data_IF_724796148259
#
_entry.id   IF_724796148259
#
_cell.length_a   1.000
_cell.length_b   1.000
_cell.length_c   1.000
_cell.angle_alpha   90.00
_cell.angle_beta   90.00
_cell.angle_gamma   90.00
#
_symmetry.space_group_name_H-M   'P 1'
#
loop_
_entity.id
_entity.type
_entity.pdbx_description
1 polymer ?
#
# COMPACT_ATOMS: atom_id res chain seq x y z
N UNK A 1 -8.24 -5.68 -4.54
CA UNK A 1 -7.69 -4.18 -4.57
C UNK A 1 -5.92 -4.30 -4.75
N UNK A 2 -5.32 -5.00 -3.52
CA UNK A 2 -4.14 -4.84 -3.29
C UNK A 2 -3.10 -5.67 -4.97
N UNK A 3 -3.39 -6.71 -5.29
CA UNK A 3 -3.18 -7.20 -6.49
C UNK A 3 -3.47 -6.10 -7.75
N UNK A 4 -4.33 -5.55 -7.54
CA UNK A 4 -5.11 -4.26 -8.89
C UNK A 4 -3.27 -2.97 -8.62
N UNK A 5 -3.30 -2.88 -7.21
CA UNK A 5 -2.71 -1.53 -7.16
C UNK A 5 -1.07 -2.16 -7.04
N UNK A 6 -0.67 -3.39 -6.83
CA UNK A 6 0.53 -4.07 -7.02
C UNK A 6 0.83 -3.62 -8.64
N UNK A 7 0.18 -4.65 -9.35
CA UNK A 7 0.47 -4.67 -10.81
C UNK A 7 0.71 -3.60 -11.69
N UNK A 8 0.03 -2.89 -10.99
CA UNK A 8 -0.40 -1.12 -11.87
C UNK A 8 0.87 -0.13 -11.25
N UNK A 9 0.16 0.22 -10.30
CA UNK A 9 0.94 1.31 -9.90
C UNK A 9 2.56 1.34 -8.86
N UNK A 10 2.32 0.16 -8.44
CA UNK A 10 3.74 0.22 -7.67
C UNK A 10 4.50 -0.25 -8.47
N UNK A 11 4.55 -1.32 -9.70
CA UNK A 11 5.30 -1.90 -10.73
C UNK A 11 5.64 -0.63 -11.65
N UNK A 12 4.36 -0.07 -11.80
CA UNK A 12 4.81 1.23 -12.74
C UNK A 12 5.99 2.63 -12.08
N UNK A 13 5.62 2.41 -11.00
CA UNK A 13 6.98 3.55 -10.09
C UNK A 13 8.36 3.00 -10.11
N UNK A 14 8.20 1.17 -10.11
CA UNK A 14 9.86 0.71 -10.05
C UNK A 14 10.29 0.96 -11.54
N UNK A 15 9.17 0.85 -12.42
CA UNK A 15 9.51 1.08 -14.07
C UNK A 15 10.05 2.43 -14.32
N UNK A 16 9.05 3.46 -13.83
CA UNK A 16 9.44 4.83 -13.73
C UNK A 16 10.84 5.54 -13.56
N UNK A 17 11.18 5.06 -11.89
CA UNK A 17 12.20 5.30 -11.19
C UNK A 17 13.39 4.43 -11.50
N UNK A 18 13.49 3.58 -12.64
CA UNK A 18 14.28 2.16 -13.03
C UNK A 18 14.55 3.28 -14.33
N UNK A 19 13.88 3.94 -15.17
CA UNK A 19 13.72 4.94 -16.50
C UNK A 19 14.45 5.79 -16.35
N UNK A 20 14.39 6.76 -14.90
CA UNK A 20 15.05 7.75 -14.69
C UNK A 20 16.68 7.35 -14.18
N UNK A 21 16.52 6.62 -13.43
CA UNK A 21 18.54 6.27 -13.37
C UNK A 21 19.30 5.80 -14.60
N UNK A 22 18.82 5.14 -15.35
CA UNK A 22 19.38 4.36 -16.76
C UNK A 22 19.06 5.85 -17.95
N UNK A 23 18.45 6.63 -17.60
CA UNK A 23 18.40 7.69 -18.49
C UNK A 23 17.14 7.20 -19.80
N UNK A 24 16.15 6.38 -19.64
CA UNK A 24 15.90 5.62 -20.55
C UNK A 24 14.21 6.17 -20.65
N UNK A 25 14.05 7.16 -21.26
CA UNK A 25 12.48 7.78 -21.91
C UNK A 25 11.61 6.91 -21.71
N UNK A 26 11.65 5.65 -22.53
CA UNK A 26 10.34 4.34 -23.28
C UNK A 26 10.34 3.80 -21.81
N UNK A 27 11.26 3.64 -20.63
CA UNK A 27 11.00 3.04 -19.76
C UNK A 27 10.38 3.74 -18.83
N UNK A 28 10.56 4.85 -18.33
CA UNK A 28 9.79 5.62 -17.91
C UNK A 28 8.03 6.24 -18.35
N UNK A 29 7.87 6.50 -19.20
CA UNK A 29 6.80 6.27 -20.33
C UNK A 29 5.92 4.85 -20.04
N UNK A 30 6.29 3.65 -20.14
CA UNK A 30 5.68 2.36 -19.28
C UNK A 30 5.32 2.38 -18.22
N UNK A 31 6.12 2.96 -17.15
CA UNK A 31 5.99 3.38 -15.66
C UNK A 31 4.96 4.41 -15.68
N UNK A 32 4.63 5.31 -16.45
CA UNK A 32 3.64 6.52 -16.19
C UNK A 32 2.24 5.59 -16.73
N UNK A 33 2.45 4.96 -17.91
CA UNK A 33 0.94 4.55 -18.55
C UNK A 33 0.67 3.19 -16.55
N UNK A 34 1.52 2.55 -16.58
CA UNK A 34 1.05 1.56 -15.72
C UNK A 34 0.67 2.52 -14.63
N UNK A 35 1.06 3.16 -14.27
CA UNK A 35 0.31 4.04 -13.31
C UNK A 35 -0.77 4.55 -13.56
N UNK A 36 -0.90 5.33 -14.18
CA UNK A 36 -2.68 5.85 -14.90
C UNK A 36 -3.86 4.54 -15.01
N UNK A 37 -2.93 3.16 -15.19
CA UNK A 37 -4.16 2.46 -15.90
C UNK A 37 -4.17 1.75 -14.13
N UNK A 38 -4.07 2.13 -12.99
CA UNK A 38 -4.63 2.07 -11.52
C UNK A 38 -5.61 1.49 -11.08
N UNK A 39 -6.62 2.62 -11.58
CA UNK A 39 -8.27 2.53 -11.40
C UNK A 39 -8.88 1.08 -12.38
N UNK A 40 -8.22 0.89 -13.11
CA UNK A 40 -9.06 -0.18 -14.16
C UNK A 40 -8.55 -1.57 -13.25
N UNK A 41 -7.12 -1.50 -13.28
CA UNK A 41 -6.90 -2.63 -12.87
C UNK A 41 -7.40 -2.93 -11.29
N UNK A 42 -7.28 -2.03 -10.43
CA UNK A 42 -8.33 -2.33 -9.23
C UNK A 42 -9.27 -2.78 -9.78
N UNK A 43 -10.10 -2.24 -10.49
CA UNK A 43 -11.59 -3.00 -10.75
C UNK A 43 -11.63 -4.39 -11.42
N UNK A 44 -10.64 -4.55 -12.04
CA UNK A 44 -10.69 -5.94 -12.52
C UNK A 44 -10.51 -6.87 -11.43
N UNK A 45 -9.55 -6.37 -10.43
CA UNK A 45 -9.11 -7.41 -9.22
C UNK A 45 -10.07 -7.50 -8.52
N UNK A 46 -10.98 -6.63 -8.31
CA UNK A 46 -12.26 -6.58 -7.04
C UNK A 46 -13.06 -7.62 -8.05
N UNK A 47 -13.61 -7.43 -9.05
CA UNK A 47 -14.03 -8.16 -10.08
C UNK A 47 -13.83 -9.76 -10.32
N UNK A 48 -12.79 -9.95 -10.08
CA UNK A 48 -12.00 -11.27 -10.15
C UNK A 48 -12.39 -11.69 -8.48
N UNK A 49 -11.77 -10.60 -7.23
CA UNK A 49 -12.24 -11.46 -6.07
C UNK A 49 -13.45 -11.78 -5.78
N UNK A 50 -14.70 -11.31 -6.72
CA UNK A 50 -15.57 -11.34 -6.65
C UNK A 50 -16.37 -12.47 -7.06
N UNK A 51 -15.66 -13.30 -7.87
CA UNK A 51 -16.09 -14.67 -9.01
C UNK A 51 -17.08 -13.97 -10.31
N UNK A 52 -16.53 -12.73 -10.63
CA UNK A 52 -17.67 -12.27 -11.62
C UNK A 52 -17.58 -12.73 -13.30
N UNK A 53 -18.44 -12.93 -13.54
CA UNK A 53 -18.36 -13.25 -14.93
C UNK A 53 -17.77 -12.34 -16.13
N UNK A 54 -16.87 -12.86 -17.22
CA UNK A 54 -15.88 -11.85 -18.36
C UNK A 54 -16.57 -10.78 -18.47
N UNK A 55 -17.58 -10.73 -18.86
CA UNK A 55 -18.06 -9.36 -19.55
C UNK A 55 -18.35 -8.29 -17.90
N UNK A 56 -18.74 -8.63 -16.59
CA UNK A 56 -18.79 -7.95 -15.89
C UNK A 56 -17.35 -7.53 -15.54
N UNK A 57 -16.64 -8.58 -15.19
CA UNK A 57 -15.00 -8.28 -15.08
C UNK A 57 -14.23 -7.22 -16.09
N UNK A 58 -14.92 -7.37 -17.26
CA UNK A 58 -13.91 -6.55 -18.04
C UNK A 58 -14.53 -4.83 -17.89
N UNK A 59 -16.20 -5.26 -18.00
CA UNK A 59 -16.64 -3.56 -17.38
C UNK A 59 -16.37 -3.16 -15.99
N UNK A 60 -15.88 -4.01 -15.05
CA UNK A 60 -15.34 -3.41 -14.21
C UNK A 60 -14.12 -2.42 -13.97
N UNK A 61 -13.44 -3.03 -14.76
CA UNK A 61 -12.38 -1.97 -15.35
C UNK A 61 -12.30 -0.06 -16.10
N UNK A 62 -13.69 -0.18 -16.47
CA UNK A 62 -14.27 1.07 -16.30
C UNK A 62 -14.74 1.80 -15.49
N UNK A 63 -15.66 0.95 -14.42
CA UNK A 63 -16.13 1.42 -13.38
C UNK A 63 -15.18 1.71 -12.40
N UNK A 64 -13.94 0.96 -12.72
CA UNK A 64 -12.62 1.48 -11.59
C UNK A 64 -12.04 2.65 -12.01
N UNK A 65 -11.65 2.85 -13.45
CA UNK A 65 -11.39 3.91 -13.85
C UNK A 65 -11.96 5.16 -13.79
N UNK A 66 -13.49 5.18 -13.80
CA UNK A 66 -14.61 6.22 -13.42
C UNK A 66 -14.45 6.83 -11.85
N UNK A 67 -14.10 5.45 -10.69
CA UNK A 67 -14.69 5.35 -9.56
C UNK A 67 -12.91 6.25 -9.04
N UNK A 68 -11.84 5.70 -9.56
CA UNK A 68 -10.53 6.38 -9.21
C UNK A 68 -10.66 7.94 -9.26
N UNK A 69 -11.26 8.28 -10.57
CA UNK A 69 -11.53 9.53 -10.96
C UNK A 69 -10.27 9.95 -12.01
N UNK A 70 -9.76 8.76 -12.69
CA UNK A 70 -8.47 8.55 -13.54
C UNK A 70 -8.91 9.30 -14.59
N UNK A 71 -10.45 9.21 -15.17
CA UNK A 71 -10.30 10.37 -16.54
C UNK A 71 -11.36 10.82 -16.62
N UNK A 72 -10.43 12.31 -16.16
CA UNK A 72 -11.51 13.22 -16.44
C UNK A 72 -12.03 14.44 -17.51
N UNK A 73 -13.49 14.06 -18.00
CA UNK A 73 -13.78 14.77 -19.05
C UNK A 73 -14.08 16.22 -18.97
N UNK A 74 -13.45 17.11 -19.12
CA UNK A 74 -14.10 18.34 -19.90
C UNK A 74 -13.76 18.31 -20.29
N UNK A 75 -14.62 19.43 -20.73
CA UNK A 75 -15.17 19.63 -22.17
C UNK A 75 -14.85 19.26 -23.62
N UNK A 76 -13.53 20.04 -23.64
CA UNK A 76 -12.55 19.76 -24.89
C UNK A 76 -11.09 18.85 -24.59
N UNK A 77 -11.04 18.52 -23.26
CA UNK A 77 -9.50 17.79 -22.91
C UNK A 77 -9.77 16.89 -21.95
N UNK A 78 -9.16 15.42 -22.41
CA UNK A 78 -9.20 13.96 -21.37
C UNK A 78 -8.04 14.16 -20.52
N UNK A 79 -8.41 14.65 -19.30
CA UNK A 79 -7.23 14.54 -18.06
C UNK A 79 -6.96 13.21 -17.83
N UNK A 80 -5.90 12.58 -17.67
CA UNK A 80 -5.12 11.23 -17.01
C UNK A 80 -4.63 11.69 -15.74
N UNK A 81 -5.06 11.67 -14.74
CA UNK A 81 -4.37 11.49 -13.86
C UNK A 81 -4.59 10.37 -12.79
N UNK A 82 -3.31 10.08 -12.11
CA UNK A 82 -3.18 8.61 -10.96
C UNK A 82 -4.32 9.08 -10.28
N UNK A 83 -5.29 8.25 -10.31
CA UNK A 83 -6.55 8.32 -9.85
C UNK A 83 -6.71 7.50 -7.90
N UNK A 84 -7.69 8.06 -7.38
CA UNK A 84 -7.57 7.35 -5.69
C UNK A 84 -8.23 5.84 -5.63
N UNK A 85 -7.23 5.45 -5.08
CA UNK A 85 -7.60 3.86 -4.85
C UNK A 85 -9.27 3.30 -4.28
N UNK A 86 -9.40 4.09 -3.24
CA UNK A 86 -10.70 3.78 -2.40
C UNK A 86 -11.92 4.18 -3.24
N UNK A 87 -11.69 5.37 -3.99
CA UNK A 87 -12.83 5.30 -4.83
C UNK A 87 -12.74 4.62 -5.78
N UNK A 88 -12.08 3.86 -6.50
CA UNK A 88 -12.08 3.05 -7.39
C UNK A 88 -12.66 1.81 -6.35
N UNK A 89 -12.22 1.56 -5.75
CA UNK A 89 -12.63 0.25 -4.74
C UNK A 89 -14.41 0.45 -4.44
N UNK A 90 -14.63 1.40 -4.46
CA UNK A 90 -16.22 1.40 -4.06
C UNK A 90 -17.00 1.57 -5.47
N UNK A 91 -16.80 2.07 -6.49
CA UNK A 91 -17.38 2.00 -7.61
C UNK A 91 -17.18 0.97 -8.18
N UNK A 92 -15.97 -0.18 -8.15
CA UNK A 92 -15.84 -1.19 -9.11
C UNK A 92 -16.59 -2.55 -7.73
N UNK A 93 -16.82 -2.17 -6.63
CA UNK A 93 -17.68 -3.17 -5.47
C UNK A 93 -19.59 -2.84 -5.91
N UNK A 94 -19.38 -1.93 -6.37
CA UNK A 94 -21.30 -1.89 -6.37
C UNK A 94 -21.42 -2.24 -7.79
N UNK A 95 -20.71 -2.06 -9.19
CA UNK A 95 -20.77 -2.16 -10.38
C UNK A 95 -20.40 -3.68 -10.61
N UNK A 96 -19.57 -4.30 -9.90
CA UNK A 96 -19.31 -5.88 -10.03
C UNK A 96 -21.37 -6.46 -9.45
N UNK A 97 -21.33 -5.87 -7.91
CA UNK A 97 -22.41 -6.84 -7.28
C UNK A 97 -23.78 -6.76 -8.22
N UNK A 98 -23.78 -5.54 -8.70
CA UNK A 98 -25.18 -5.28 -9.60
C UNK A 98 -24.87 -5.60 -10.91
N UNK A 99 -23.96 -5.86 -11.42
CA UNK A 99 -23.48 -6.47 -12.93
C UNK A 99 -23.83 -8.15 -12.47
N UNK A 100 -23.08 -8.79 -11.71
CA UNK A 100 -22.95 -10.42 -11.20
C UNK A 100 -24.73 -10.35 -11.23
N UNK A 101 -25.39 -10.15 -10.58
CA UNK A 101 -27.04 -10.12 -10.49
C UNK A 101 -27.95 -9.99 -11.86
N UNK A 102 -27.44 -9.64 -12.66
CA UNK A 102 -27.50 -9.45 -13.90
C UNK A 102 -27.49 -10.54 -14.97
N UNK A 103 -25.99 -10.98 -14.79
CA UNK A 103 -25.63 -11.56 -15.58
C UNK A 103 -26.20 -13.13 -15.67
N UNK A 104 -26.39 -13.56 -17.31
CA UNK A 104 -26.69 -14.88 -17.28
C UNK A 104 -28.63 -14.65 -17.24
N UNK A 105 -29.15 -14.08 -16.88
CA UNK A 105 -30.53 -14.06 -16.81
C UNK A 105 -31.22 -13.21 -18.20
N UNK A 106 -30.81 -12.58 -18.93
CA UNK A 106 -31.28 -12.30 -20.22
C UNK A 106 -30.72 -13.00 -21.54
N UNK A 107 -31.51 -12.64 -22.87
CA UNK A 107 -30.87 -13.51 -23.92
C UNK A 107 -30.14 -12.31 -24.27
N UNK A 108 -29.93 -11.21 -24.29
CA UNK A 108 -28.97 -9.59 -24.66
C UNK A 108 -28.23 -9.59 -23.20
N UNK A 109 -27.75 -10.83 -22.41
CA UNK A 109 -26.82 -10.32 -21.65
C UNK A 109 -25.83 -10.08 -22.20
N UNK A 110 -25.02 -10.13 -23.14
CA UNK A 110 -23.99 -9.67 -23.98
C UNK A 110 -23.59 -7.68 -24.00
N UNK A 111 -24.68 -7.57 -23.84
CA UNK A 111 -25.10 -6.29 -24.17
C UNK A 111 -25.14 -5.67 -22.47
N UNK A 112 -26.65 -5.95 -21.92
CA UNK A 112 -26.80 -5.54 -20.58
C UNK A 112 -26.09 -5.89 -19.86
N UNK A 113 -25.52 -7.13 -19.72
CA UNK A 113 -24.37 -6.99 -18.31
C UNK A 113 -22.97 -6.08 -17.97
N UNK A 114 -22.17 -5.63 -19.05
CA UNK A 114 -21.56 -4.40 -19.33
C UNK A 114 -22.10 -2.94 -19.29
N UNK A 115 -22.90 -3.04 -19.79
CA UNK A 115 -23.98 -1.73 -19.58
C UNK A 115 -24.22 -1.50 -18.56
N UNK A 116 -24.82 -2.25 -17.70
CA UNK A 116 -25.58 -1.42 -16.13
C UNK A 116 -24.53 -1.85 -15.54
N UNK A 117 -23.37 -2.63 -15.70
CA UNK A 117 -21.89 -2.54 -14.53
C UNK A 117 -21.24 -1.25 -14.56
N UNK A 118 -21.48 -0.45 -16.11
CA UNK A 118 -20.33 0.70 -16.20
C UNK A 118 -21.52 1.64 -15.99
N UNK A 119 -22.78 1.20 -16.01
CA UNK A 119 -23.74 2.86 -15.35
C UNK A 119 -24.05 2.50 -14.40
N UNK A 120 -24.00 1.73 -13.47
CA UNK A 120 -23.93 1.61 -11.80
C UNK A 120 -22.42 2.10 -10.96
N UNK A 121 -21.42 1.86 -11.79
CA UNK A 121 -20.14 1.89 -11.70
C UNK A 121 -20.21 3.81 -11.78
N UNK A 122 -20.37 4.04 -12.68
CA UNK A 122 -20.33 5.51 -13.12
C UNK A 122 -20.93 6.55 -12.12
N UNK A 123 -22.36 5.85 -12.04
CA UNK A 123 -23.10 6.81 -10.88
C UNK A 123 -22.85 6.68 -9.33
N UNK A 124 -22.17 5.54 -9.18
CA UNK A 124 -21.13 5.14 -8.10
C UNK A 124 -20.18 6.34 -7.56
N UNK A 125 -19.41 6.69 -9.15
CA UNK A 125 -17.86 7.14 -9.68
C UNK A 125 -18.53 9.02 -8.87
N UNK A 126 -19.85 9.25 -9.57
CA UNK A 126 -20.26 10.49 -9.41
C UNK A 126 -20.84 10.93 -8.19
N UNK A 127 -21.28 9.72 -7.24
CA UNK A 127 -21.94 10.26 -6.36
C UNK A 127 -21.49 10.53 -5.25
N UNK A 128 -21.06 8.84 -5.02
CA UNK A 128 -19.91 8.16 -3.43
C UNK A 128 -18.52 8.42 -3.92
N UNK A 129 -17.49 8.23 -4.69
CA UNK A 129 -16.20 8.16 -4.58
C UNK A 129 -15.76 10.02 -4.41
N UNK A 130 -15.89 11.02 -4.64
CA UNK A 130 -15.95 12.30 -4.67
C UNK A 130 -15.91 12.49 -3.40
N UNK A 131 -17.34 11.61 -2.12
CA UNK A 131 -17.32 12.44 -1.13
C UNK A 131 -16.30 11.63 -0.22
N UNK A 132 -16.20 10.50 -0.76
CA UNK A 132 -14.65 9.14 -0.24
C UNK A 132 -13.36 9.87 -0.35
N UNK A 133 -13.45 10.15 -0.93
CA UNK A 133 -11.67 10.89 -1.71
C UNK A 133 -11.68 12.43 -0.72
N UNK A 134 -12.41 12.89 -0.67
CA UNK A 134 -12.65 14.14 0.06
C UNK A 134 -12.58 14.11 1.44
N UNK A 135 -13.41 13.23 2.31
CA UNK A 135 -13.19 12.61 3.34
C UNK A 135 -11.46 12.19 3.54
N UNK A 136 -10.97 10.83 2.97
CA UNK A 136 -9.77 10.54 2.61
C UNK A 136 -8.73 11.84 2.56
N UNK A 137 -8.61 12.79 1.60
CA UNK A 137 -7.58 13.59 1.40
C UNK A 137 -7.82 14.57 2.57
N UNK A 138 -8.92 15.04 3.44
CA UNK A 138 -8.92 15.64 4.28
C UNK A 138 -8.51 14.96 5.91
N UNK A 139 -8.77 13.81 6.06
CA UNK A 139 -8.10 12.94 6.86
C UNK A 139 -6.64 13.44 6.84
N UNK A 140 -6.50 13.07 5.48
CA UNK A 140 -4.81 13.02 5.29
C UNK A 140 -3.84 14.38 5.76
N UNK A 141 -4.67 15.23 5.01
CA UNK A 141 -3.94 16.53 5.54
C UNK A 141 -3.98 17.08 6.97
N UNK A 142 -4.89 16.69 7.81
CA UNK A 142 -5.23 16.57 9.28
C UNK A 142 -3.61 15.75 9.55
N UNK A 143 -3.65 14.63 9.35
CA UNK A 143 -2.65 13.44 9.70
C UNK A 143 -1.10 14.47 9.49
N UNK A 144 -0.88 14.60 7.66
CA UNK A 144 0.04 15.76 7.51
C UNK A 144 0.48 16.76 8.46
N UNK A 145 -0.51 18.06 8.68
CA UNK A 145 -0.52 18.48 9.48
C UNK A 145 0.11 18.58 10.79
N UNK A 146 -0.55 17.81 11.76
CA UNK A 146 -0.63 17.14 13.00
C UNK A 146 0.65 16.71 13.08
N UNK A 147 1.67 15.69 11.90
CA UNK A 147 2.66 15.01 12.07
C UNK A 147 3.94 16.46 12.31
N UNK A 148 3.58 17.40 11.44
CA UNK A 148 4.27 18.56 11.63
C UNK A 148 3.87 19.37 12.63
N UNK A 149 3.09 19.68 13.44
CA UNK A 149 2.94 20.25 14.86
C UNK A 149 3.66 19.55 16.14
N UNK A 150 3.29 18.49 15.92
CA UNK A 150 3.44 16.94 17.22
C UNK A 150 4.55 15.87 16.76
N UNK A 151 5.54 16.19 15.89
CA UNK A 151 6.41 15.20 15.11
C UNK A 151 7.22 14.24 16.30
N UNK A 152 7.20 14.23 17.68
CA UNK A 152 7.30 13.16 18.52
C UNK A 152 6.03 11.95 18.59
N UNK A 153 4.88 12.26 19.39
CA UNK A 153 3.71 11.90 19.48
C UNK A 153 3.18 11.34 18.11
N UNK A 154 2.70 12.31 16.68
CA UNK A 154 2.45 11.78 15.72
C UNK A 154 3.55 10.86 15.41
N UNK A 155 4.80 10.79 15.53
CA UNK A 155 5.93 10.20 14.14
C UNK A 155 5.53 8.44 15.53
N UNK A 156 5.26 8.60 16.59
CA UNK A 156 4.85 6.92 16.99
C UNK A 156 3.51 6.63 16.71
N UNK A 157 2.62 7.33 16.74
CA UNK A 157 0.95 6.89 16.33
C UNK A 157 1.37 6.41 14.48
N UNK A 158 1.66 7.26 14.00
CA UNK A 158 1.81 7.13 12.54
C UNK A 158 2.51 5.65 11.72
N UNK A 159 3.66 5.55 12.44
CA UNK A 159 4.62 4.36 12.11
C UNK A 159 3.91 3.04 12.92
N UNK A 160 3.60 3.28 13.85
CA UNK A 160 2.83 1.89 14.46
C UNK A 160 1.42 1.35 13.92
N UNK A 161 0.23 2.39 13.51
CA UNK A 161 -0.56 2.18 12.77
C UNK A 161 -0.31 1.55 11.52
N UNK A 162 0.60 2.57 10.60
CA UNK A 162 1.19 1.84 9.40
C UNK A 162 1.43 0.87 8.90
N UNK A 163 2.31 0.65 10.10
CA UNK A 163 3.25 -0.81 10.35
C UNK A 163 2.18 -1.70 10.85
N UNK A 164 1.64 -1.66 11.51
CA UNK A 164 0.38 -2.64 11.57
C UNK A 164 -0.72 -3.11 10.38
N UNK A 165 -0.99 -1.59 9.78
CA UNK A 165 -1.85 -1.79 8.31
C UNK A 165 -0.97 -2.50 7.25
N UNK A 166 0.18 -2.75 7.15
CA UNK A 166 0.90 -3.21 6.41
C UNK A 166 0.91 -4.73 6.57
N UNK A 167 0.85 -5.13 7.73
CA UNK A 167 0.79 -6.81 8.21
C UNK A 167 -0.50 -7.22 7.92
N UNK A 168 -1.61 -6.26 8.37
CA UNK A 168 -2.81 -6.99 7.74
C UNK A 168 -3.10 -7.43 6.50
N UNK A 169 -4.30 -7.81 6.11
CA UNK A 169 -4.51 -8.04 4.87
C UNK A 169 -4.93 -7.03 4.09
N UNK A 170 -4.83 -5.49 4.67
CA UNK A 170 -5.28 -4.31 4.20
C UNK A 170 -3.99 -4.01 3.18
N UNK A 171 -4.78 -3.32 2.04
CA UNK A 171 -3.45 -2.44 1.32
C UNK A 171 -3.06 -1.21 2.36
N UNK A 172 -1.94 -1.24 2.68
CA UNK A 172 -0.98 -0.13 3.52
C UNK A 172 -0.74 0.87 2.38
N UNK A 173 -0.31 0.65 1.10
CA UNK A 173 -0.51 1.17 0.30
C UNK A 173 -1.56 2.14 -0.61
N UNK A 174 -2.70 1.70 -0.33
CA UNK A 174 -3.38 2.05 -0.70
C UNK A 174 -4.29 3.44 0.47
N UNK A 175 -3.77 3.39 1.25
CA UNK A 175 -4.73 4.06 2.48
C UNK A 175 -4.02 5.10 2.53
N UNK A 176 -2.25 4.81 2.44
CA UNK A 176 -1.05 5.81 1.82
C UNK A 176 -1.12 6.82 1.41
N UNK A 177 -1.87 6.19 -0.29
CA UNK A 177 -2.30 7.20 -1.08
C UNK A 177 -2.92 8.07 -0.72
N UNK A 178 -4.63 6.99 -0.91
CA UNK A 178 -5.78 7.73 -0.43
C UNK A 178 -5.94 9.16 0.57
N UNK A 179 -4.98 8.69 1.70
CA UNK A 179 -4.90 9.89 2.75
C UNK A 179 -3.43 11.07 2.62
N UNK A 180 -3.22 10.19 0.77
CA UNK A 180 -1.98 11.62 0.58
C UNK A 180 -0.81 11.84 1.69
N UNK A 181 -0.69 10.63 2.00
CA UNK A 181 0.23 11.28 3.14
C UNK A 181 1.57 11.63 2.67
N UNK A 182 2.42 12.36 2.90
CA UNK A 182 3.40 12.89 2.40
C UNK A 182 4.52 13.89 3.62
N UNK A 183 5.84 13.89 3.31
CA UNK A 183 6.35 14.69 3.89
C UNK A 183 6.84 13.86 5.14
N UNK A 184 7.25 14.60 6.31
CA UNK A 184 6.91 13.66 7.59
C UNK A 184 6.02 12.66 8.14
N UNK A 185 4.97 12.59 7.89
CA UNK A 185 3.86 11.92 7.88
C UNK A 185 3.94 10.36 7.12
N UNK A 186 4.25 10.94 5.95
CA UNK A 186 4.94 9.61 4.89
C UNK A 186 6.25 8.77 5.51
N UNK A 187 7.48 9.75 5.83
CA UNK A 187 8.66 9.23 6.43
C UNK A 187 8.26 8.34 7.56
N UNK A 188 7.40 8.79 8.56
CA UNK A 188 7.16 7.94 9.58
C UNK A 188 6.15 6.66 9.68
N UNK A 189 5.57 6.63 8.67
CA UNK A 189 4.78 5.81 7.85
C UNK A 189 5.68 4.89 7.17
N UNK A 190 6.63 5.06 6.21
CA UNK A 190 7.35 3.98 5.78
C UNK A 190 7.99 3.46 6.53
N UNK A 191 9.33 4.14 7.82
CA UNK A 191 9.81 3.40 9.23
C UNK A 191 9.27 2.53 9.30
N UNK A 192 7.66 2.86 10.24
CA UNK A 192 6.95 2.27 10.76
C UNK A 192 6.55 0.35 9.83
N UNK A 193 6.34 0.93 8.71
CA UNK A 193 6.07 -0.75 7.73
C UNK A 193 7.24 -0.81 7.44
N UNK A 194 8.75 -0.49 7.44
CA UNK A 194 9.93 -1.30 7.14
C UNK A 194 10.53 -2.25 8.55
N UNK A 195 10.11 -1.58 10.19
CA UNK A 195 10.11 -2.12 11.10
C UNK A 195 9.52 -3.47 11.25
N UNK A 196 7.95 -3.34 10.82
CA UNK A 196 7.57 -4.84 10.47
C UNK A 196 8.04 -5.74 9.10
N UNK A 197 8.82 -5.30 8.17
CA UNK A 197 8.78 -6.03 7.27
C UNK A 197 10.25 -6.98 7.48
N UNK A 198 11.48 -5.86 7.82
CA UNK A 198 12.70 -6.02 8.77
C UNK A 198 12.56 -6.70 9.54
N UNK A 199 12.10 -6.07 10.98
CA UNK A 199 11.43 -6.90 11.97
C UNK A 199 11.09 -8.29 12.01
N UNK A 200 10.24 -8.56 11.03
CA UNK A 200 9.96 -10.23 10.90
C UNK A 200 11.21 -10.85 10.53
N UNK A 201 11.74 -9.61 9.25
CA UNK A 201 12.79 -10.80 8.17
C UNK A 201 13.87 -11.31 9.76
N UNK A 202 14.45 -10.24 10.56
CA UNK A 202 15.27 -10.87 11.89
C UNK A 202 14.87 -11.70 12.59
N UNK A 203 13.60 -11.37 12.98
CA UNK A 203 13.31 -11.83 14.05
C UNK A 203 13.28 -13.41 14.20
N UNK A 204 12.85 -13.69 12.56
CA UNK A 204 11.98 -15.09 12.08
C UNK A 204 13.14 -15.75 11.38
N UNK A 205 14.11 -15.33 11.32
CA UNK A 205 15.53 -15.74 10.49
C UNK A 205 15.91 -17.13 10.97
N UNK A 206 15.86 -17.26 12.12
CA UNK A 206 16.27 -18.88 12.58
C UNK A 206 15.46 -19.87 12.39
N UNK A 207 14.25 -19.48 12.05
CA UNK A 207 13.09 -19.88 11.75
C UNK A 207 12.94 -21.00 10.21
N UNK A 208 12.98 -19.93 9.44
CA UNK A 208 12.55 -19.64 8.24
C UNK A 208 14.26 -19.41 7.16
N UNK A 209 15.05 -19.34 7.64
CA UNK A 209 16.49 -18.53 7.04
C UNK A 209 16.78 -17.37 6.19
N UNK A 210 17.47 -17.48 5.54
CA UNK A 210 17.07 -16.56 4.52
C UNK A 210 16.00 -16.36 2.81
N UNK A 211 15.44 -17.60 2.89
CA UNK A 211 14.18 -17.05 1.89
C UNK A 211 13.21 -16.85 2.66
N UNK A 212 12.54 -17.49 4.08
CA UNK A 212 11.57 -16.62 4.36
C UNK A 212 12.07 -14.95 4.97
N UNK A 213 13.11 -14.21 5.01
CA UNK A 213 13.84 -12.72 5.58
C UNK A 213 13.76 -12.53 4.30
N UNK A 214 14.11 -13.17 3.41
CA UNK A 214 13.54 -12.10 1.64
C UNK A 214 12.81 -11.84 1.60
N UNK A 215 11.41 -12.95 1.76
CA UNK A 215 10.00 -13.04 1.14
C UNK A 215 9.20 -12.13 2.44
N UNK A 216 9.66 -12.00 3.27
CA UNK A 216 9.25 -10.75 4.54
C UNK A 216 9.93 -9.50 4.12
N UNK A 217 11.15 -9.56 4.16
CA UNK A 217 12.04 -8.14 4.05
C UNK A 217 11.79 -7.78 2.86
N UNK A 218 11.51 -8.16 1.53
CA UNK A 218 11.47 -7.68 0.78
C UNK A 218 10.06 -7.76 -0.10
N UNK A 219 9.77 -8.98 0.44
CA UNK A 219 8.39 -9.41 0.40
C UNK A 219 7.20 -8.61 0.85
N UNK A 220 6.34 -8.99 1.57
CA UNK A 220 5.48 -8.64 2.81
C UNK A 220 5.64 -9.11 4.38
N UNK A 221 5.19 -8.44 5.55
CA UNK A 221 5.16 -9.14 6.49
C UNK A 221 3.76 -9.97 6.68
N UNK A 222 2.79 -9.61 5.72
CA UNK A 222 1.44 -10.46 5.72
C UNK A 222 1.43 -11.79 5.43
N UNK A 223 2.89 -11.74 4.92
CA UNK A 223 3.10 -13.60 5.14
C UNK A 223 3.15 -14.33 6.74
N UNK A 224 3.06 -13.18 7.77
CA UNK A 224 3.81 -13.87 9.09
C UNK A 224 1.72 -13.88 10.05
N UNK A 225 0.97 -13.15 8.84
CA UNK A 225 -0.39 -12.88 9.40
C UNK A 225 -0.84 -14.59 10.13
N UNK A 226 -0.65 -15.26 9.52
CA UNK A 226 -1.23 -16.79 9.99
C UNK A 226 -0.90 -17.07 11.29
N UNK A 227 0.94 -16.60 11.58
CA UNK A 227 1.13 -16.94 12.92
C UNK A 227 1.36 -15.94 13.87
N UNK A 228 0.86 -14.73 13.41
CA UNK A 228 -0.05 -13.91 14.60
C UNK A 228 -1.49 -14.23 14.80
N UNK A 229 -1.93 -15.12 14.27
CA UNK A 229 -3.57 -15.41 14.52
C UNK A 229 -3.08 -16.33 15.89
N UNK A 230 -2.24 -17.28 15.44
CA UNK A 230 -1.55 -18.47 16.44
C UNK A 230 -0.93 -18.08 17.41
N UNK A 231 -0.14 -16.98 17.34
CA UNK A 231 0.63 -16.32 18.76
C UNK A 231 0.69 -14.85 18.48
N UNK A 232 -0.29 -13.61 19.08
CA UNK A 232 -0.25 -12.49 18.58
C UNK A 232 1.11 -11.78 18.95
N UNK A 233 1.50 -12.20 20.27
CA UNK A 233 2.72 -12.11 20.86
C UNK A 233 3.68 -11.55 20.24
N UNK A 234 4.17 -12.57 18.81
CA UNK A 234 5.24 -12.00 17.52
C UNK A 234 5.19 -11.00 17.16
N UNK A 235 3.94 -10.04 17.46
CA UNK A 235 3.77 -8.76 16.63
C UNK A 235 4.73 -7.74 17.74
N UNK A 236 5.01 -7.70 18.67
CA UNK A 236 5.30 -7.27 20.07
C UNK A 236 6.13 -6.45 19.38
N UNK A 237 7.82 -7.04 19.18
CA UNK A 237 9.14 -7.10 18.57
C UNK A 237 8.73 -5.59 17.68
N UNK A 238 8.52 -5.88 16.25
CA UNK A 238 8.36 -4.91 15.05
C UNK A 238 7.58 -3.90 15.64
N UNK A 239 6.48 -4.43 16.11
CA UNK A 239 5.69 -2.51 16.37
C UNK A 239 6.12 -2.16 17.86
N UNK A 240 7.28 -2.15 18.34
CA UNK A 240 7.98 -1.44 19.48
C UNK A 240 9.10 -1.10 18.68
N UNK A 241 9.48 -1.38 17.73
CA UNK A 241 10.39 -1.11 17.05
C UNK A 241 9.95 0.49 16.19
N UNK A 242 9.33 0.25 15.34
CA UNK A 242 8.32 1.33 14.92
C UNK A 242 7.80 2.41 15.85
N UNK A 243 7.24 1.96 16.91
CA UNK A 243 7.42 3.24 17.86
C UNK A 243 8.40 3.75 18.61
N UNK A 244 9.26 3.11 18.69
CA UNK A 244 10.76 3.50 18.86
C UNK A 244 11.49 4.78 17.73
N UNK A 245 11.27 4.19 16.31
CA UNK A 245 11.80 4.85 15.18
C UNK A 245 11.24 5.57 14.65
N UNK A 246 9.69 5.13 14.75
CA UNK A 246 8.52 6.61 14.37
C UNK A 246 9.31 8.07 14.66
N UNK A 247 9.60 8.45 16.03
CA UNK A 247 9.62 9.68 16.31
C UNK A 247 11.50 10.28 16.30
N UNK A 248 12.25 8.90 15.71
CA UNK A 248 13.78 9.09 15.42
C UNK A 248 13.54 9.41 14.19
N UNK A 249 12.80 9.18 13.13
CA UNK A 249 12.31 9.73 11.95
C UNK A 249 12.20 10.82 11.72
N UNK A 250 11.32 11.64 12.43
CA UNK A 250 10.56 12.47 12.35
C UNK A 250 11.33 13.77 13.02
N UNK A 251 12.13 13.34 14.44
CA UNK A 251 12.18 14.35 14.44
C UNK A 251 13.94 14.56 14.56
N UNK A 252 14.86 13.73 14.17
CA UNK A 252 16.31 13.79 14.48
C UNK A 252 16.51 13.59 12.85
N UNK A 253 15.85 12.69 11.99
CA UNK A 253 16.46 13.09 11.15
C UNK A 253 15.49 13.21 9.82
N UNK A 254 13.96 13.92 10.27
CA UNK A 254 13.17 14.44 9.74
C UNK A 254 13.34 13.81 8.01
N UNK A 255 12.78 12.21 8.42
CA UNK A 255 12.68 12.06 6.62
C UNK A 255 11.79 12.09 6.30
N UNK A 256 11.50 12.37 5.25
CA UNK A 256 10.57 12.59 4.17
C UNK A 256 10.12 11.60 3.11
N UNK A 257 8.86 11.38 2.58
CA UNK A 257 8.49 10.10 1.54
C UNK A 257 7.33 10.89 0.56
N UNK A 258 7.49 10.41 -0.30
CA UNK A 258 6.23 10.26 -0.94
C UNK A 258 4.47 9.47 -1.07
N UNK A 259 3.48 9.75 -1.68
CA UNK A 259 2.36 8.92 -0.64
C UNK A 259 2.70 7.48 -1.04
N UNK A 260 3.25 7.25 -2.04
CA UNK A 260 3.12 5.61 -2.79
C UNK A 260 4.52 4.99 -2.83
N UNK A 261 4.78 5.77 -1.54
CA UNK A 261 6.28 4.79 -0.94
C UNK A 261 5.94 4.93 0.50
N UNK A 262 4.85 5.35 1.15
CA UNK A 262 4.43 5.85 2.14
C UNK A 262 3.91 4.14 3.28
N UNK A 263 3.23 3.97 2.33
CA UNK A 263 2.51 2.52 2.96
C UNK A 263 3.77 1.17 2.41
N UNK A 264 4.79 1.31 2.13
CA UNK A 264 5.00 -0.18 1.25
C UNK A 264 6.12 -0.26 2.29
N UNK A 265 7.14 0.52 2.71
CA UNK A 265 8.14 0.13 3.81
C UNK A 265 9.62 -0.23 2.93
N UNK A 266 10.23 -1.90 3.12
CA UNK A 266 10.94 -2.46 2.21
C UNK A 266 10.70 -3.28 1.02
N UNK A 267 8.98 -2.76 0.80
CA UNK A 267 8.70 -4.09 -0.13
C UNK A 267 8.47 -3.42 -1.71
N UNK A 268 9.28 -4.22 -2.24
CA UNK A 268 9.86 -3.81 -3.52
C UNK A 268 11.09 -2.53 -3.73
N UNK A 269 11.34 -2.30 -2.58
CA UNK A 269 12.09 -1.12 -2.52
C UNK A 269 11.58 0.43 -2.48
N UNK A 270 10.14 0.04 -2.57
CA UNK A 270 8.88 1.23 -3.17
C UNK A 270 9.54 2.36 -2.57
N UNK A 271 9.55 2.61 -1.09
CA UNK A 271 9.47 2.84 -0.02
C UNK A 271 10.97 3.55 0.08
N UNK A 272 11.90 3.47 -0.12
CA UNK A 272 13.07 3.73 -0.29
C UNK A 272 13.52 4.47 -1.70
N UNK A 273 12.73 3.71 -2.72
CA UNK A 273 12.78 4.81 -3.96
C UNK A 273 11.71 5.85 -3.97
N UNK A 274 11.08 6.22 -2.86
CA UNK A 274 9.87 7.28 -2.28
C UNK A 274 10.70 8.39 -1.84
N UNK A 275 11.68 7.89 -0.61
CA UNK A 275 12.00 8.61 -0.21
C UNK A 275 13.46 9.07 -0.78
N UNK A 276 13.99 8.61 -1.54
CA UNK A 276 15.00 8.88 -2.19
C UNK A 276 14.17 9.96 -3.38
N UNK A 277 13.05 10.09 -3.80
CA UNK A 277 12.31 10.93 -4.48
C UNK A 277 11.82 12.22 -3.66
N UNK A 278 11.91 11.60 -2.60
CA UNK A 278 11.44 13.15 -1.66
C UNK A 278 12.71 13.74 -1.08
N UNK A 279 13.69 13.46 -1.21
CA UNK A 279 14.52 13.82 -0.38
C UNK A 279 16.24 13.66 -1.02
N UNK A 280 16.08 13.45 -2.05
CA UNK A 280 17.42 13.08 -3.21
C UNK A 280 18.35 11.80 -2.46
N UNK A 281 19.45 11.51 -3.09
CA UNK A 281 20.32 10.74 -2.71
C UNK A 281 20.75 10.88 -1.66
N UNK A 282 21.54 12.13 -1.20
CA UNK A 282 21.84 12.14 0.01
C UNK A 282 21.00 11.37 1.48
N UNK A 283 20.23 10.99 1.52
CA UNK A 283 19.27 10.28 2.35
C UNK A 283 19.86 8.88 2.51
N UNK A 284 20.30 8.49 1.46
CA UNK A 284 21.32 6.78 1.08
C UNK A 284 21.25 6.58 2.87
N UNK A 285 22.13 7.36 3.75
CA UNK A 285 22.83 6.40 4.76
C UNK A 285 21.41 6.55 6.04
N UNK A 286 20.65 7.30 5.74
CA UNK A 286 19.59 7.29 6.68
C UNK A 286 18.42 6.36 6.50
N UNK A 287 18.02 6.54 4.99
CA UNK A 287 17.64 4.70 4.91
C UNK A 287 18.05 3.67 5.00
N UNK A 288 19.38 3.33 5.00
CA UNK A 288 20.18 1.78 4.97
C UNK A 288 20.23 2.02 6.95
N UNK A 289 20.22 2.70 7.46
CA UNK A 289 20.04 3.09 9.25
C UNK A 289 18.51 2.73 9.98
N UNK A 290 17.42 3.86 9.32
CA UNK A 290 16.16 3.34 9.76
C UNK A 290 14.96 2.23 8.69
N UNK A 291 15.77 1.91 7.69
CA UNK A 291 14.29 0.91 7.27
C UNK A 291 15.13 -0.66 6.98
N UNK A 292 16.34 -0.46 7.45
CA UNK A 292 17.52 -1.45 7.30
C UNK A 292 17.75 -1.91 8.55
N UNK A 293 18.96 -1.48 9.57
CA UNK A 293 19.91 -1.68 10.32
C UNK A 293 19.25 -1.67 11.74
N UNK A 294 18.40 -0.48 12.45
CA UNK A 294 17.68 0.00 13.15
C UNK A 294 16.62 -0.64 13.59
N UNK A 295 15.77 -1.18 12.54
CA UNK A 295 14.16 -1.91 12.45
C UNK A 295 14.99 -3.86 13.17
N UNK A 296 15.87 -4.14 12.19
CA UNK A 296 16.45 -5.56 12.87
C UNK A 296 16.86 -5.56 14.23
N UNK A 297 17.54 -4.89 14.40
CA UNK A 297 18.48 -4.54 15.73
C UNK A 297 17.38 -4.79 16.74
N UNK A 298 16.65 -3.49 16.97
CA UNK A 298 15.64 -3.51 17.96
C UNK A 298 14.67 -4.46 17.67
N UNK A 299 14.00 -5.22 16.84
CA UNK A 299 13.29 -6.31 16.51
C UNK A 299 13.82 -7.33 16.88
N UNK A 300 15.09 -7.54 17.10
CA UNK A 300 16.14 -8.70 17.14
C UNK A 300 16.06 -8.79 18.85
N UNK A 301 16.64 -7.72 19.72
CA UNK A 301 16.83 -7.58 20.80
C UNK A 301 15.35 -7.87 21.26
N UNK A 302 13.99 -7.04 21.09
CA UNK A 302 12.73 -7.79 22.00
C UNK A 302 12.56 -8.75 21.91
N UNK A 303 12.64 -9.85 20.23
CA UNK A 303 12.45 -11.10 19.99
C UNK A 303 13.24 -11.47 21.10
N UNK A 304 14.47 -11.26 21.37
CA UNK A 304 15.39 -12.07 22.23
C UNK A 304 14.94 -11.95 23.91
N UNK A 305 14.40 -10.83 24.32
CA UNK A 305 13.98 -10.99 25.53
C UNK A 305 12.57 -11.83 25.94
N UNK A 306 11.60 -11.46 24.49
CA UNK A 306 10.17 -12.42 24.23
C UNK A 306 10.47 -13.80 24.48
N UNK A 307 11.43 -14.42 24.05
CA UNK A 307 11.70 -15.64 24.29
C UNK A 307 12.33 -16.13 25.63
N UNK A 308 13.10 -15.32 26.33
CA UNK A 308 13.61 -15.27 27.25
C UNK A 308 12.59 -15.75 28.41
N UNK A 309 11.68 -14.54 28.24
CA UNK A 309 10.60 -14.99 28.65
C UNK A 309 9.26 -15.79 28.40
N UNK A 310 10.26 -16.49 27.99
CA UNK A 310 8.91 -17.87 26.99
C UNK A 310 7.68 -17.76 26.42
N UNK A 311 7.46 -16.06 26.08
CA UNK A 311 6.47 -15.49 25.54
C UNK A 311 5.90 -15.84 23.89
N UNK A 312 7.29 -15.93 23.34
CA UNK A 312 7.86 -16.52 21.66
C UNK A 312 8.62 -17.50 21.84
N UNK A 313 7.90 -18.96 21.29
CA UNK A 313 8.68 -19.83 21.31
C UNK A 313 9.79 -19.97 19.85
N UNK A 314 10.82 -20.70 19.60
CA UNK A 314 11.43 -21.12 18.41
C UNK A 314 10.18 -22.13 17.13
N UNK A 315 9.97 -21.52 16.20
CA UNK A 315 9.31 -22.26 15.04
C UNK A 315 7.52 -21.43 14.95
N UNK A 316 7.22 -20.47 16.29
CA UNK A 316 6.33 -19.62 16.69
C UNK A 316 6.21 -18.40 14.93
N UNK A 317 7.52 -18.48 14.44
CA UNK A 317 7.26 -17.31 13.53
C UNK A 317 8.15 -18.18 12.21
N UNK A 318 7.58 -19.55 11.96
CA UNK A 318 7.65 -20.53 10.43
C UNK A 318 6.84 -19.94 9.70
N UNK A 319 7.07 -20.00 8.77
CA UNK A 319 6.07 -19.67 7.40
C UNK A 319 6.07 -21.22 6.87
N UNK A 320 4.66 -21.66 6.83
CA UNK A 320 4.32 -22.40 6.11
C UNK A 320 3.97 -21.70 4.98
N UNK A 321 5.23 -21.79 3.58
CA UNK A 321 5.14 -21.30 1.97
C UNK A 321 4.49 -23.00 1.50
#
# INVERSE_FOLDING_TARGET
MATGLFASLLIGLILEQLGVLLGSSMLQNFGMFAKMLMGPAIGIAIAASLDAPPLVLTAAAVAGALGAGTIQLSSELILATPGEPVGAYVAALAATEVGKRISGKTPVDIILSPAITILVGGLTAIIVSPAVSKLMTSLGAFINEATTLHPFLMGIIVSVAMGMILTLPISSAAIAISLKLSGLAAGAATVGCCCQMIGFAVSSFKDNKWGGALAQGIGTSMLQMPNIIENWRIWIPPTLASAILGPVATMIFKMENIPTGAGMGTSGLVGQIGTIAAMGTSSVPAIILLHFLLPGIISALFTHLLIKISWIKPGDMKLKV
#
